data_IF_894932406299
#
_entry.id   IF_894932406299
#
_cell.length_a   1.000
_cell.length_b   1.000
_cell.length_c   1.000
_cell.angle_alpha   90.00
_cell.angle_beta   90.00
_cell.angle_gamma   90.00
#
_symmetry.space_group_name_H-M   'P 1'
#
loop_
_entity.id
_entity.type
_entity.pdbx_description
1 polymer ?
#
# COMPACT_ATOMS: atom_id res chain seq x y z
N UNK A 1 4.61 12.66 9.04
CA UNK A 1 6.23 12.45 9.16
C UNK A 1 6.94 13.05 8.10
N UNK A 2 8.51 13.56 8.78
CA UNK A 2 9.69 13.79 8.14
C UNK A 2 9.72 13.30 6.90
N UNK A 3 10.99 13.26 6.53
CA UNK A 3 11.11 12.99 4.81
C UNK A 3 12.14 11.27 5.45
N UNK A 4 13.09 11.63 6.78
CA UNK A 4 13.53 10.55 7.16
C UNK A 4 12.58 9.44 7.33
N UNK A 5 11.89 9.58 8.37
CA UNK A 5 10.74 8.71 9.19
C UNK A 5 9.89 8.07 7.60
N UNK A 6 9.32 8.81 6.43
CA UNK A 6 8.91 8.57 5.69
C UNK A 6 9.20 7.35 4.49
N UNK A 7 10.57 7.56 3.89
CA UNK A 7 11.88 6.98 3.64
C UNK A 7 11.52 5.53 4.53
N UNK A 8 11.85 5.61 5.32
CA UNK A 8 12.12 4.35 6.08
C UNK A 8 10.81 3.90 6.65
N UNK A 9 10.07 4.47 6.49
CA UNK A 9 8.75 3.45 6.64
C UNK A 9 8.09 2.74 5.26
N UNK A 10 8.13 3.27 3.74
CA UNK A 10 8.78 2.70 2.65
C UNK A 10 9.73 1.45 2.83
N UNK A 11 10.56 1.73 3.28
CA UNK A 11 11.28 0.73 3.02
C UNK A 11 10.97 -0.74 3.95
N UNK A 12 10.83 -0.36 4.70
CA UNK A 12 9.96 -1.32 5.69
C UNK A 12 8.70 -2.14 5.67
N UNK A 13 8.23 -1.75 4.27
CA UNK A 13 6.97 -2.09 3.66
C UNK A 13 7.68 -2.94 2.11
N UNK A 14 8.87 -3.46 1.81
CA UNK A 14 9.39 -3.30 0.76
C UNK A 14 9.29 -2.26 -0.53
N UNK A 15 9.33 -1.13 -0.48
CA UNK A 15 9.42 -0.43 -0.96
C UNK A 15 10.24 1.25 -1.21
N UNK A 16 10.79 2.14 -1.98
CA UNK A 16 11.15 3.26 -1.81
C UNK A 16 10.22 4.39 -1.72
N UNK A 17 10.71 5.26 -1.47
CA UNK A 17 10.23 6.78 -1.84
C UNK A 17 10.06 6.63 -3.22
N UNK A 18 8.45 7.37 -3.34
CA UNK A 18 8.23 7.12 -4.96
C UNK A 18 8.71 8.75 -5.52
N UNK A 19 9.79 8.44 -6.95
CA UNK A 19 9.84 9.53 -7.79
C UNK A 19 8.95 10.16 -8.48
N UNK A 20 8.94 11.59 -8.93
CA UNK A 20 7.60 12.47 -9.32
C UNK A 20 7.06 11.26 -10.88
N UNK A 21 8.40 10.57 -11.43
CA UNK A 21 7.54 9.85 -12.93
C UNK A 21 6.77 8.79 -12.20
N UNK A 22 7.11 8.34 -11.29
CA UNK A 22 6.49 6.70 -10.37
C UNK A 22 4.59 7.36 -10.01
N UNK A 23 4.90 8.97 -9.13
CA UNK A 23 3.83 9.47 -9.08
C UNK A 23 3.30 9.52 -10.22
N UNK A 24 3.74 10.60 -10.97
CA UNK A 24 2.48 11.20 -12.24
C UNK A 24 2.01 10.06 -13.03
N UNK A 25 2.71 8.98 -12.94
CA UNK A 25 2.17 7.61 -13.69
C UNK A 25 1.09 6.94 -13.08
N UNK A 26 1.27 6.82 -11.91
CA UNK A 26 0.06 6.48 -11.55
C UNK A 26 -1.31 7.47 -11.09
N UNK A 27 -1.06 8.64 -11.52
CA UNK A 27 -1.81 9.53 -11.57
C UNK A 27 -2.69 9.17 -12.39
N UNK A 28 -2.17 9.10 -14.19
CA UNK A 28 -2.53 8.78 -15.55
C UNK A 28 -2.88 7.94 -14.99
N UNK A 29 -2.76 6.70 -14.30
CA UNK A 29 -3.72 5.16 -14.14
C UNK A 29 -4.55 5.00 -12.94
N UNK A 30 -5.40 7.12 -12.89
CA UNK A 30 -6.69 7.45 -12.17
C UNK A 30 -5.99 7.49 -10.53
N UNK A 31 -4.71 7.57 -10.16
CA UNK A 31 -4.63 7.83 -8.76
C UNK A 31 -5.14 9.19 -8.10
N UNK A 32 -6.33 9.23 -7.36
CA UNK A 32 -6.39 10.83 -6.69
C UNK A 32 -6.19 10.65 -5.16
N UNK A 33 -5.63 11.58 -4.85
CA UNK A 33 -5.10 11.44 -3.44
C UNK A 33 -4.46 13.18 -2.97
N UNK A 34 -5.43 13.18 -2.59
CA UNK A 34 -5.92 14.92 -1.74
C UNK A 34 -4.90 15.32 -0.41
N UNK A 35 -3.98 14.39 0.08
CA UNK A 35 -3.16 14.12 0.42
C UNK A 35 -1.69 14.66 -0.03
N UNK A 36 -0.50 16.02 0.57
CA UNK A 36 0.70 15.74 0.16
C UNK A 36 1.61 14.78 0.89
N UNK A 37 2.37 14.28 -0.10
CA UNK A 37 3.29 13.27 0.43
C UNK A 37 4.56 13.27 -0.11
N UNK A 38 5.39 12.45 1.23
CA UNK A 38 7.13 12.94 0.33
C UNK A 38 7.32 12.39 -0.68
N UNK A 39 8.17 12.77 -1.64
CA UNK A 39 8.93 11.97 -2.73
C UNK A 39 10.12 12.10 -2.52
N UNK A 40 10.93 11.11 -3.18
CA UNK A 40 12.28 10.59 -3.01
C UNK A 40 13.63 12.09 -3.21
N UNK A 41 13.16 13.08 -4.30
CA UNK A 41 13.94 13.84 -4.16
C UNK A 41 13.75 15.12 -3.15
N UNK A 42 12.50 14.79 -2.01
CA UNK A 42 12.62 15.61 -1.25
C UNK A 42 11.16 16.97 -1.34
N UNK A 43 10.67 16.61 -2.32
CA UNK A 43 9.84 17.40 -2.68
C UNK A 43 8.63 16.97 -2.07
N UNK A 44 7.12 17.83 -1.67
CA UNK A 44 6.04 16.92 -1.10
C UNK A 44 4.98 17.44 -2.28
N UNK A 45 4.61 16.49 -2.42
CA UNK A 45 3.21 16.69 -3.83
C UNK A 45 1.87 15.99 -3.51
N UNK A 46 0.78 16.06 -4.56
CA UNK A 46 -0.14 14.80 -4.27
C UNK A 46 -1.14 15.20 -5.91
N UNK A 47 -1.44 14.05 -6.32
CA UNK A 47 -2.00 13.72 -7.69
C UNK A 47 -3.65 14.09 -7.41
N UNK A 48 -4.41 15.14 -8.39
CA UNK A 48 -5.87 15.19 -8.44
C UNK A 48 -6.07 14.67 -9.65
N UNK A 49 -6.84 14.16 -10.00
CA UNK A 49 -7.82 13.54 -11.29
C UNK A 49 -9.02 14.41 -11.07
N UNK A 50 -9.86 14.46 -9.77
CA UNK A 50 -10.82 15.35 -9.80
C UNK A 50 -10.73 16.43 -9.57
N UNK A 51 -10.51 17.55 -10.31
CA UNK A 51 -10.84 18.79 -9.30
C UNK A 51 -11.75 19.51 -8.13
N UNK A 52 -11.16 19.53 -6.97
CA UNK A 52 -12.48 19.79 -6.00
C UNK A 52 -11.99 20.97 -5.03
N UNK A 53 -12.35 21.81 -4.54
CA UNK A 53 -12.61 22.91 -3.59
C UNK A 53 -11.34 22.48 -2.15
N UNK A 54 -11.79 21.20 -1.96
CA UNK A 54 -11.13 21.38 -0.68
C UNK A 54 -9.62 20.58 -1.30
N UNK A 55 -9.30 20.31 -2.43
CA UNK A 55 -8.31 19.98 -2.81
C UNK A 55 -7.10 20.65 -3.42
N UNK A 56 -7.60 21.72 -2.96
CA UNK A 56 -7.03 23.13 -3.84
C UNK A 56 -7.87 24.02 -5.09
N UNK A 57 -9.10 23.99 -4.97
CA UNK A 57 -10.25 24.99 -5.62
C UNK A 57 -10.39 23.54 -7.04
N UNK A 58 -11.52 24.32 -7.64
CA UNK A 58 -12.11 23.41 -9.14
C UNK A 58 -11.62 23.93 -10.17
N UNK A 59 -10.86 25.42 -10.15
CA UNK A 59 -10.26 26.19 -11.14
C UNK A 59 -9.13 25.95 -11.38
N UNK A 60 -8.11 24.83 -10.84
CA UNK A 60 -7.28 24.23 -11.01
C UNK A 60 -7.56 23.26 -12.07
N UNK A 61 -6.71 22.45 -13.00
CA UNK A 61 -6.71 21.11 -14.17
C UNK A 61 -6.36 20.43 -13.04
N UNK A 62 -6.34 18.82 -13.22
CA UNK A 62 -6.67 17.87 -13.09
C UNK A 62 -4.66 18.01 -13.21
N UNK A 63 -4.08 16.96 -12.55
CA UNK A 63 -2.59 16.59 -12.14
C UNK A 63 -1.81 16.80 -10.70
N UNK A 64 -0.46 16.47 -10.91
CA UNK A 64 0.46 16.28 -9.33
C UNK A 64 0.64 17.73 -9.43
N UNK A 65 0.07 18.30 -8.13
CA UNK A 65 0.22 19.27 -7.14
C UNK A 65 1.48 19.37 -6.13
N UNK A 66 2.39 20.58 -6.19
CA UNK A 66 3.50 20.52 -5.66
C UNK A 66 3.60 21.98 -4.32
N UNK A 67 4.08 21.26 -3.32
CA UNK A 67 4.51 22.40 -2.69
C UNK A 67 6.08 22.63 -2.50
N UNK A 68 6.43 22.53 -3.61
CA UNK A 68 7.98 22.26 -3.80
C UNK A 68 8.70 21.18 -2.66
N UNK A 69 10.22 21.50 -3.09
CA UNK A 69 11.01 21.00 -1.66
C UNK A 69 10.93 21.44 -0.18
N UNK A 70 10.72 20.80 0.74
CA UNK A 70 10.34 20.89 1.98
C UNK A 70 11.68 20.63 2.84
N UNK A 71 11.23 21.15 4.27
CA UNK A 71 12.20 20.93 5.26
C UNK A 71 12.44 19.29 5.60
N UNK A 72 13.51 18.67 5.21
CA UNK A 72 13.20 17.38 5.11
C UNK A 72 13.20 16.60 6.98
N UNK A 73 13.89 17.63 7.80
CA UNK A 73 13.39 17.38 9.25
C UNK A 73 12.65 17.81 9.78
N UNK A 74 11.75 19.43 9.34
CA UNK A 74 11.41 20.00 10.28
C UNK A 74 9.59 19.56 9.87
N UNK A 75 9.67 19.63 8.38
CA UNK A 75 8.38 19.55 7.70
C UNK A 75 7.54 17.77 7.64
N UNK A 76 6.71 17.66 7.37
CA UNK A 76 5.33 16.79 7.91
C UNK A 76 4.42 16.17 6.72
N UNK A 77 4.32 15.39 6.08
CA UNK A 77 4.00 14.66 5.53
C UNK A 77 3.20 13.53 5.07
N UNK A 78 2.08 12.89 4.50
CA UNK A 78 2.23 11.40 4.19
C UNK A 78 3.58 10.56 3.40
N UNK A 79 3.15 9.63 2.81
CA UNK A 79 4.82 9.31 2.15
C UNK A 79 4.07 8.39 0.62
N UNK A 80 4.59 9.04 -0.73
CA UNK A 80 4.12 8.11 -1.78
C UNK A 80 5.31 7.09 -1.82
N UNK A 81 4.43 5.79 -1.41
CA UNK A 81 6.02 4.62 -2.17
C UNK A 81 5.51 3.97 -3.27
N UNK A 82 6.96 3.16 -3.59
CA UNK A 82 6.60 2.45 -4.60
C UNK A 82 7.37 1.11 -4.71
N UNK A 83 6.93 0.25 -5.39
CA UNK A 83 7.88 -1.04 -5.42
C UNK A 83 7.15 -1.64 -6.75
N UNK A 84 8.40 -2.27 -7.52
CA UNK A 84 8.64 -2.87 -8.68
C UNK A 84 8.52 -4.32 -9.19
N UNK A 85 8.71 -5.21 -7.89
CA UNK A 85 8.79 -6.64 -8.13
C UNK A 85 9.07 -6.99 -6.87
N UNK A 86 8.36 -8.49 -6.56
CA UNK A 86 8.61 -9.48 -5.49
C UNK A 86 10.12 -10.44 -5.96
N UNK A 87 10.31 -10.81 -4.83
CA UNK A 87 11.77 -11.98 -4.95
C UNK A 87 10.85 -13.38 -4.73
N UNK A 88 9.91 -13.36 -4.97
CA UNK A 88 9.21 -14.37 -3.75
C UNK A 88 7.46 -14.60 -4.09
N UNK A 89 7.26 -15.22 -3.44
CA UNK A 89 5.59 -15.23 -3.67
C UNK A 89 4.91 -14.97 -2.28
N UNK A 90 3.81 -13.89 -3.00
CA UNK A 90 3.01 -13.56 -1.40
C UNK A 90 1.61 -14.63 -1.99
N UNK A 91 0.75 -15.11 -0.89
CA UNK A 91 -0.30 -16.51 -0.73
C UNK A 91 -0.56 -15.68 0.54
N UNK A 92 -2.21 -16.28 0.19
CA UNK A 92 -3.19 -16.23 1.55
C UNK A 92 -2.95 -17.79 1.88
N UNK A 93 -2.51 -17.90 3.42
CA UNK A 93 -2.78 -19.15 4.08
C UNK A 93 -3.79 -19.52 5.05
N UNK A 94 -4.29 -20.82 4.33
CA UNK A 94 -5.39 -21.63 3.71
C UNK A 94 -5.38 -22.17 5.51
N UNK A 95 -6.20 -21.58 6.28
CA UNK A 95 -6.25 -22.02 7.71
C UNK A 95 -7.51 -22.70 8.03
N UNK A 96 -7.36 -23.39 8.50
CA UNK A 96 -8.97 -23.83 9.52
C UNK A 96 -9.71 -22.83 10.15
N UNK A 97 -8.88 -22.06 10.76
CA UNK A 97 -9.97 -21.17 11.64
C UNK A 97 -8.96 -19.43 11.49
N UNK A 98 -9.50 -18.26 11.06
CA UNK A 98 -8.91 -17.06 11.04
C UNK A 98 -8.02 -16.30 12.68
N UNK A 99 -7.50 -16.02 12.80
CA UNK A 99 -5.94 -15.73 13.36
C UNK A 99 -5.99 -13.89 13.80
N UNK A 100 -5.85 -13.89 15.03
CA UNK A 100 -5.35 -12.78 15.75
C UNK A 100 -3.75 -12.41 15.01
N UNK A 101 -3.51 -11.12 15.36
CA UNK A 101 -2.16 -10.86 14.71
C UNK A 101 -1.18 -11.53 15.20
N UNK A 102 -1.06 -11.97 16.41
CA UNK A 102 0.14 -12.65 16.52
C UNK A 102 0.28 -14.10 16.25
N UNK A 103 -0.75 -14.79 16.26
CA UNK A 103 -0.94 -16.30 15.36
C UNK A 103 -0.90 -16.13 14.42
N UNK A 104 -1.01 -15.00 13.24
CA UNK A 104 -1.16 -14.82 11.56
C UNK A 104 0.65 -14.74 11.72
N UNK A 105 1.55 -13.93 12.73
CA UNK A 105 2.71 -14.07 12.22
C UNK A 105 3.22 -15.05 12.45
N UNK A 106 3.27 -16.03 13.24
CA UNK A 106 3.78 -17.42 13.96
C UNK A 106 2.77 -18.48 12.82
N UNK A 107 1.58 -18.12 12.50
CA UNK A 107 1.30 -19.01 11.44
C UNK A 107 2.30 -19.15 10.03
N UNK A 108 2.56 -17.79 9.70
CA UNK A 108 2.91 -18.18 8.97
C UNK A 108 4.88 -18.55 8.91
N UNK A 109 5.31 -18.08 9.69
CA UNK A 109 6.49 -18.35 10.26
C UNK A 109 6.65 -20.58 10.34
N UNK A 110 5.68 -20.68 10.73
CA UNK A 110 5.55 -22.22 11.11
C UNK A 110 5.59 -22.75 9.51
N UNK A 111 4.52 -22.15 8.67
CA UNK A 111 4.38 -22.22 7.38
C UNK A 111 6.03 -22.37 6.56
N UNK A 112 7.08 -21.78 7.16
CA UNK A 112 8.39 -21.39 6.62
C UNK A 112 8.56 -20.39 5.95
N UNK A 113 7.40 -19.36 5.75
CA UNK A 113 7.57 -17.83 5.15
C UNK A 113 8.17 -17.02 6.74
N UNK A 114 7.29 -15.47 6.01
CA UNK A 114 7.23 -14.38 6.89
C UNK A 114 5.51 -13.91 6.72
N UNK A 115 5.66 -12.85 7.62
CA UNK A 115 3.75 -12.13 7.70
C UNK A 115 4.42 -11.34 6.58
N UNK A 116 3.29 -11.44 5.12
CA UNK A 116 3.69 -10.41 3.72
C UNK A 116 3.81 -8.72 4.23
N UNK A 117 4.43 -8.24 3.85
CA UNK A 117 4.93 -6.78 3.85
C UNK A 117 3.68 -6.19 2.68
N UNK A 118 3.40 -4.84 3.08
CA UNK A 118 1.89 -3.92 2.14
C UNK A 118 2.85 -4.30 0.64
N UNK A 119 4.43 -3.46 0.87
CA UNK A 119 4.57 -3.62 -1.07
C UNK A 119 4.71 -4.64 -1.73
N UNK A 120 5.21 -5.86 -0.86
CA UNK A 120 5.11 -7.27 -1.46
C UNK A 120 3.26 -7.76 -1.90
N UNK A 121 2.84 -7.38 -0.87
CA UNK A 121 1.33 -7.94 -1.82
C UNK A 121 0.72 -6.54 -2.61
N UNK A 122 1.06 -5.49 -2.85
CA UNK A 122 0.96 -4.89 -3.62
C UNK A 122 1.45 -5.64 -5.36
N UNK A 123 3.21 -5.67 -5.16
CA UNK A 123 3.38 -6.27 -6.27
C UNK A 123 3.60 -7.45 -6.69
N UNK A 124 2.49 -8.63 -5.87
CA UNK A 124 1.68 -9.45 -5.84
C UNK A 124 0.34 -9.39 -6.75
N UNK A 125 -0.45 -8.23 -6.52
CA UNK A 125 -1.49 -8.25 -7.00
C UNK A 125 -0.99 -7.47 -8.30
N UNK A 126 -0.50 -6.24 -8.43
CA UNK A 126 0.04 -5.37 -9.58
C UNK A 126 0.93 -6.55 -10.79
N UNK A 127 1.54 -7.32 -10.40
CA UNK A 127 2.39 -7.78 -11.52
C UNK A 127 2.64 -9.20 -11.67
N UNK A 128 2.16 -10.00 -10.36
CA UNK A 128 2.12 -11.01 -10.64
C UNK A 128 0.03 -12.08 -11.20
N UNK A 129 -0.47 -10.73 -10.78
CA UNK A 129 -2.11 -11.32 -10.54
C UNK A 129 -2.88 -12.35 -9.79
N UNK A 130 -2.24 -11.84 -8.57
CA UNK A 130 -2.80 -12.34 -7.19
C UNK A 130 -4.29 -11.76 -7.11
N UNK A 131 -5.47 -12.02 -6.73
CA UNK A 131 -7.02 -12.09 -6.84
C UNK A 131 -7.36 -12.78 -5.65
N UNK A 132 -7.65 -11.83 -4.54
CA UNK A 132 -7.74 -13.00 -3.56
C UNK A 132 -9.03 -12.18 -2.64
N UNK A 133 -10.11 -12.49 -2.14
CA UNK A 133 -11.30 -11.84 -1.86
C UNK A 133 -11.69 -12.15 -0.25
N UNK A 134 -10.42 -12.35 0.47
CA UNK A 134 -10.10 -12.35 1.59
C UNK A 134 -9.31 -11.93 2.19
N UNK A 135 -9.51 -10.94 3.48
CA UNK A 135 -9.35 -9.82 4.51
C UNK A 135 -8.43 -11.03 4.98
N UNK A 136 -7.34 -10.42 4.92
CA UNK A 136 -5.61 -10.97 5.59
C UNK A 136 -4.96 -10.08 6.08
N UNK A 137 -4.18 -10.38 7.58
CA UNK A 137 -2.77 -9.61 7.90
C UNK A 137 -1.52 -9.52 7.11
N UNK A 138 -1.22 -7.96 7.19
CA UNK A 138 0.31 -7.99 6.68
C UNK A 138 0.86 -7.40 7.78
N UNK A 139 1.96 -7.22 7.55
CA UNK A 139 3.34 -6.92 8.46
C UNK A 139 3.34 -5.66 9.09
N UNK A 140 2.53 -4.70 8.35
CA UNK A 140 2.16 -3.34 9.56
C UNK A 140 1.41 -3.50 10.67
N UNK A 141 0.68 -4.86 10.35
CA UNK A 141 -0.45 -4.27 11.06
C UNK A 141 -2.13 -4.43 10.51
N UNK A 142 -1.99 -3.42 9.44
CA UNK A 142 -3.36 -3.62 8.32
C UNK A 142 -3.61 -5.02 8.04
N UNK A 143 -5.44 -4.97 7.92
CA UNK A 143 -5.84 -6.08 7.30
C UNK A 143 -6.07 -5.51 5.86
N UNK A 144 -5.63 -6.46 4.78
CA UNK A 144 -6.01 -6.53 3.41
C UNK A 144 -6.52 -6.94 2.42
N UNK A 145 -7.11 -7.06 1.35
CA UNK A 145 -6.88 -7.91 0.37
C UNK A 145 -7.44 -7.50 -1.23
N UNK A 146 -6.56 -7.87 -2.08
CA UNK A 146 -6.09 -7.63 -3.23
C UNK A 146 -7.29 -8.16 -4.36
N UNK A 147 -7.85 -7.56 -5.44
CA UNK A 147 -9.00 -7.85 -6.28
C UNK A 147 -8.76 -7.31 -7.24
N UNK A 148 -8.19 -8.37 -8.58
CA UNK A 148 -8.27 -7.65 -9.82
C UNK A 148 -9.35 -7.84 -11.00
N UNK A 149 -10.53 -8.93 -10.69
CA UNK A 149 -11.48 -8.95 -11.04
C UNK A 149 -13.08 -8.30 -9.92
N UNK A 150 -13.43 -7.66 -9.88
CA UNK A 150 -14.69 -6.84 -9.22
C UNK A 150 -15.46 -8.45 -9.50
N UNK A 151 -15.82 -8.65 -8.04
CA UNK A 151 -16.84 -9.78 -7.58
C UNK A 151 -18.01 -9.35 -6.88
N UNK A 152 -19.07 -9.41 -6.40
CA UNK A 152 -20.49 -9.47 -5.27
C UNK A 152 -19.60 -9.67 -4.37
N UNK A 153 -19.87 -8.77 -3.19
CA UNK A 153 -19.49 -8.61 -1.73
C UNK A 153 -18.14 -8.36 -1.88
N UNK A 154 -17.25 -8.42 -2.78
CA UNK A 154 -15.50 -8.25 -2.90
C UNK A 154 -15.38 -7.07 -3.11
N UNK A 155 -15.63 -6.26 -2.42
CA UNK A 155 -14.93 -4.63 -2.27
C UNK A 155 -15.69 -3.99 -3.22
N UNK A 156 -15.39 -2.66 -3.84
CA UNK A 156 -15.78 -1.91 -5.19
C UNK A 156 -15.95 -2.40 -6.42
N UNK A 157 -16.60 -2.03 -7.83
CA UNK A 157 -16.26 -2.13 -8.91
C UNK A 157 -15.33 -2.20 -9.92
N UNK A 158 -14.04 -2.18 -9.03
CA UNK A 158 -12.62 -1.53 -9.24
C UNK A 158 -11.48 -2.59 -8.74
N UNK A 159 -10.67 -3.19 -9.82
CA UNK A 159 -9.53 -3.77 -9.38
C UNK A 159 -8.68 -3.19 -8.12
N UNK A 160 -8.23 -3.34 -6.93
CA UNK A 160 -7.30 -3.03 -6.07
C UNK A 160 -6.86 -4.23 -4.89
N UNK A 161 -5.78 -3.38 -4.03
CA UNK A 161 -6.12 -3.70 -2.67
C UNK A 161 -6.21 -3.29 -1.96
N UNK A 162 -7.74 -3.29 -1.61
CA UNK A 162 -8.57 -2.85 -0.57
C UNK A 162 -8.10 -3.69 1.59
N UNK A 163 -8.39 -2.04 2.03
CA UNK A 163 -7.80 -1.95 3.38
C UNK A 163 -9.13 -1.90 4.65
N UNK A 164 -8.62 -2.43 5.62
CA UNK A 164 -9.66 -2.51 6.52
C UNK A 164 -8.93 -2.00 7.55
N UNK A 165 -7.73 -1.07 7.32
CA UNK A 165 -7.39 -0.07 8.15
C UNK A 165 -6.25 -1.09 8.82
N UNK A 166 -6.39 -0.51 10.19
CA UNK A 166 -5.40 -1.29 11.16
C UNK A 166 -6.51 -1.39 12.28
N UNK A 167 -7.08 -2.44 12.35
CA UNK A 167 -7.81 -3.26 13.87
C UNK A 167 -7.42 -3.77 14.75
N UNK A 168 -8.05 -3.53 15.72
CA UNK A 168 -7.42 -4.07 16.84
C UNK A 168 -6.35 -5.66 16.54
N UNK A 169 -5.46 -5.46 17.14
CA UNK A 169 -4.91 -7.16 17.27
C UNK A 169 -5.09 -8.34 17.59
N UNK A 170 -6.40 -8.25 18.42
CA UNK A 170 -7.21 -9.10 18.44
C UNK A 170 -8.30 -9.79 18.10
N UNK A 171 -8.55 -9.01 16.97
CA UNK A 171 -9.94 -9.59 15.69
C UNK A 171 -9.06 -10.22 15.27
N UNK A 172 -10.04 -11.32 14.45
CA UNK A 172 -9.49 -12.52 13.96
C UNK A 172 -10.00 -12.46 12.08
N UNK A 173 -8.47 -12.07 11.30
CA UNK A 173 -8.40 -12.78 10.20
C UNK A 173 -7.82 -13.62 9.68
N UNK A 174 -7.77 -13.86 7.79
CA UNK A 174 -6.90 -14.58 6.90
C UNK A 174 -5.35 -13.86 7.61
N UNK A 175 -4.64 -14.16 6.66
CA UNK A 175 -3.08 -14.00 6.83
C UNK A 175 -2.72 -14.19 5.23
N UNK A 176 -1.66 -12.97 5.03
CA UNK A 176 -1.33 -13.38 3.73
C UNK A 176 0.94 -13.59 4.23
N UNK A 177 0.90 -14.44 3.91
CA UNK A 177 2.23 -15.13 4.22
C UNK A 177 3.62 -14.76 2.80
N UNK A 178 4.86 -14.32 2.65
CA UNK A 178 5.56 -14.39 1.78
C UNK A 178 6.97 -15.52 2.11
N UNK A 179 7.03 -16.18 1.07
CA UNK A 179 8.58 -17.58 0.82
C UNK A 179 9.37 -16.40 -0.47
N UNK A 180 10.67 -16.25 -0.06
CA UNK A 180 11.49 -15.83 -0.87
C UNK A 180 12.03 -17.01 -1.94
N UNK A 181 11.64 -17.46 -2.99
CA UNK A 181 11.96 -18.04 -4.21
C UNK A 181 13.39 -18.15 -5.29
N UNK A 182 14.36 -18.29 -4.62
CA UNK A 182 15.80 -18.29 -5.58
C UNK A 182 15.83 -19.35 -6.68
#
# INVERSE_FOLDING_TARGET
>A
MNFYEAKETCEKQDAHLATFEQLYAAWEEGLDWCNAGWLMDGTAQYPVVEPREACGGTELAPGVRSYGVRDKSLDRFDAFCFTSSIRGEVYFLQHHIKLNFTEAVEACQSDGGRIAKVGQLYAAWRFVGLDQCDAGWLADGSVRYPIIQPRMNCGTSEPGVRSFGFPPKHLKHGVYCYKVRW
#
